data_IF_875584956078
#
_entry.id   IF_875584956078
#
_cell.length_a   1.000
_cell.length_b   1.000
_cell.length_c   1.000
_cell.angle_alpha   90.00
_cell.angle_beta   90.00
_cell.angle_gamma   90.00
#
_symmetry.space_group_name_H-M   'P 1'
#
loop_
_entity.id
_entity.type
_entity.pdbx_description
1 polymer ?
#
# COMPACT_ATOMS: atom_id res chain seq x y z
N UNK A 1 -15.61 7.38 -6.06
CA UNK A 1 -15.69 5.86 -6.34
C UNK A 1 -14.44 4.96 -5.43
N UNK A 2 -14.87 4.50 -5.12
CA UNK A 2 -13.67 3.80 -3.54
C UNK A 2 -13.75 2.36 -3.26
N UNK A 3 -12.78 1.21 -4.12
CA UNK A 3 -13.03 0.05 -3.75
C UNK A 3 -11.56 -0.27 -3.00
N UNK A 4 -11.36 -1.18 -1.99
CA UNK A 4 -11.02 -1.18 -0.85
C UNK A 4 -11.18 -3.22 -0.82
N UNK A 5 -9.81 -3.71 -0.96
CA UNK A 5 -9.29 -5.11 -1.34
C UNK A 5 -8.43 -5.19 0.30
N UNK A 6 -8.78 -6.21 1.28
CA UNK A 6 -7.94 -6.38 2.19
C UNK A 6 -7.39 -7.75 2.31
N UNK A 7 -5.74 -7.81 1.83
CA UNK A 7 -4.48 -8.51 1.98
C UNK A 7 -3.87 -8.91 3.65
N UNK A 8 -4.19 -10.01 3.73
CA UNK A 8 -3.53 -10.57 4.89
C UNK A 8 -1.93 -11.72 4.56
N UNK A 9 -1.03 -10.74 5.43
CA UNK A 9 0.02 -11.73 5.38
C UNK A 9 0.44 -12.90 6.15
N UNK A 10 0.09 -13.66 6.48
CA UNK A 10 0.67 -14.31 7.79
C UNK A 10 1.97 -14.58 8.21
N UNK A 11 2.58 -14.61 6.73
CA UNK A 11 4.13 -14.91 6.81
C UNK A 11 4.53 -13.67 7.61
N UNK A 12 4.40 -12.39 7.55
CA UNK A 12 4.77 -11.43 8.15
C UNK A 12 3.69 -11.04 9.38
N UNK A 13 2.83 -11.41 9.77
CA UNK A 13 2.46 -11.21 11.00
C UNK A 13 1.47 -9.87 10.20
N UNK A 14 1.62 -9.31 9.32
CA UNK A 14 0.93 -8.10 8.77
C UNK A 14 -0.45 -8.15 7.64
N UNK A 15 -1.09 -7.14 7.20
CA UNK A 15 -2.56 -6.95 6.45
C UNK A 15 -1.64 -5.62 5.83
N UNK A 16 -2.38 -6.17 4.45
CA UNK A 16 -2.17 -4.62 3.25
C UNK A 16 -3.72 -4.75 3.20
N UNK A 17 -4.00 -3.00 3.18
CA UNK A 17 -5.13 -2.46 2.54
C UNK A 17 -4.79 -2.02 1.35
N UNK A 18 -6.15 -2.27 0.04
CA UNK A 18 -5.46 -2.22 -0.96
C UNK A 18 -6.97 -1.02 -1.45
N UNK A 19 -6.30 0.01 -1.41
CA UNK A 19 -7.42 1.12 -2.21
C UNK A 19 -7.21 1.54 -3.33
N UNK A 20 -8.64 1.66 -4.02
CA UNK A 20 -8.50 2.17 -5.30
C UNK A 20 -9.54 3.26 -4.92
N UNK A 21 -9.26 4.89 -5.51
CA UNK A 21 -10.21 5.80 -5.13
C UNK A 21 -9.52 7.24 -6.44
N UNK A 22 -10.46 7.56 -6.00
CA UNK A 22 -10.57 9.17 -7.51
C UNK A 22 -10.37 9.84 -6.42
N UNK A 23 -10.13 10.00 -5.14
CA UNK A 23 -9.80 11.28 -4.24
C UNK A 23 -8.60 10.53 -3.05
N UNK A 24 -7.54 10.27 -3.48
CA UNK A 24 -6.44 10.01 -2.89
C UNK A 24 -5.93 10.68 -1.71
N UNK A 25 -6.11 11.90 -1.90
CA UNK A 25 -5.57 12.87 -0.93
C UNK A 25 -6.38 12.98 0.49
N UNK A 26 -7.73 12.46 0.51
CA UNK A 26 -9.05 12.86 1.00
C UNK A 26 -8.83 11.47 1.56
N UNK A 27 -8.27 10.33 1.27
CA UNK A 27 -8.34 8.97 1.76
C UNK A 27 -7.13 9.23 2.58
N UNK A 28 -6.45 9.48 2.16
CA UNK A 28 -4.82 9.39 2.81
C UNK A 28 -4.97 10.28 4.58
N UNK A 29 -5.25 11.21 4.17
CA UNK A 29 -5.82 12.32 5.35
C UNK A 29 -7.05 11.80 6.62
N UNK A 30 -7.77 10.78 5.46
CA UNK A 30 -8.86 10.14 6.47
C UNK A 30 -8.30 9.04 7.11
N UNK A 31 -7.03 8.36 6.82
CA UNK A 31 -7.00 7.32 7.01
C UNK A 31 -5.55 8.09 8.31
N UNK A 32 -4.97 9.27 8.38
CA UNK A 32 -4.02 9.72 9.31
C UNK A 32 -5.27 10.16 10.41
N UNK A 33 -6.09 11.11 10.19
CA UNK A 33 -7.20 11.32 11.03
C UNK A 33 -7.57 9.79 11.98
N UNK A 34 -8.20 9.14 11.11
CA UNK A 34 -8.87 7.70 11.99
C UNK A 34 -7.44 7.10 13.55
N UNK A 35 -6.16 6.91 12.64
CA UNK A 35 -4.65 6.56 13.62
C UNK A 35 -4.33 7.91 14.33
N UNK A 36 -5.13 9.09 14.81
CA UNK A 36 -4.83 10.02 15.40
C UNK A 36 -3.21 10.45 14.76
N UNK A 37 -2.86 10.10 13.58
CA UNK A 37 -1.47 10.17 12.99
C UNK A 37 -1.71 12.38 12.60
N UNK A 38 -0.15 12.89 13.51
CA UNK A 38 -0.56 14.27 12.98
C UNK A 38 -0.17 14.89 11.55
N UNK A 39 0.22 14.10 10.97
CA UNK A 39 0.20 14.46 9.62
C UNK A 39 -0.51 14.53 8.76
N UNK A 40 -0.08 15.50 7.37
CA UNK A 40 -1.24 15.85 6.84
C UNK A 40 -0.40 15.39 5.66
N UNK A 41 -1.45 14.92 4.53
CA UNK A 41 -0.81 14.40 2.94
C UNK A 41 -1.37 15.93 2.39
N UNK A 42 -0.37 16.03 1.40
CA UNK A 42 -0.30 16.93 0.70
C UNK A 42 0.00 17.17 -0.63
N UNK A 43 -0.63 17.50 -1.66
CA UNK A 43 -0.27 17.31 -3.34
C UNK A 43 -1.14 15.82 -3.88
N UNK A 44 -1.19 16.31 -5.00
CA UNK A 44 -1.74 14.83 -5.99
C UNK A 44 -0.79 14.04 -6.29
N UNK A 45 -0.51 13.02 -6.33
CA UNK A 45 0.16 11.57 -6.59
C UNK A 45 -0.75 10.67 -7.22
N UNK A 46 0.11 9.55 -7.69
CA UNK A 46 -0.71 8.37 -8.67
C UNK A 46 -0.59 7.22 -7.53
N UNK A 47 -0.58 7.74 -6.30
CA UNK A 47 -0.53 6.30 -5.63
C UNK A 47 0.81 6.29 -4.03
N UNK A 48 0.61 5.66 -3.25
CA UNK A 48 0.84 6.01 -1.75
C UNK A 48 1.16 4.71 -0.74
N UNK A 49 2.37 4.82 -0.02
CA UNK A 49 1.76 3.48 0.63
C UNK A 49 1.82 4.69 2.08
N UNK A 50 1.28 3.96 2.84
CA UNK A 50 0.82 4.39 4.53
C UNK A 50 0.97 3.50 5.49
N UNK A 51 2.36 3.70 6.54
CA UNK A 51 2.57 2.70 7.70
C UNK A 51 1.63 3.14 8.59
N UNK A 52 1.21 2.37 8.85
CA UNK A 52 0.20 2.61 10.67
C UNK A 52 1.12 2.43 11.63
N UNK A 53 1.25 1.04 11.33
CA UNK A 53 2.62 -0.26 12.44
C UNK A 53 3.02 -1.06 11.67
N UNK A 54 3.90 -1.54 12.11
CA UNK A 54 4.48 -2.78 11.47
C UNK A 54 3.29 -3.97 11.59
N UNK A 55 2.37 -3.76 11.54
CA UNK A 55 1.25 -5.04 11.47
C UNK A 55 0.12 -4.55 10.65
N UNK A 56 0.29 -3.22 10.04
CA UNK A 56 -0.96 -2.47 9.03
C UNK A 56 -0.63 -1.17 8.08
N UNK A 57 -0.22 -1.76 6.74
CA UNK A 57 0.01 -0.80 6.08
C UNK A 57 -1.12 -0.45 4.72
N UNK A 58 -1.43 0.79 4.45
CA UNK A 58 -2.57 0.81 3.31
C UNK A 58 -1.48 1.02 2.09
N UNK A 59 -2.02 0.46 0.94
CA UNK A 59 -1.37 1.11 -0.37
C UNK A 59 -2.84 1.75 -1.10
N UNK A 60 -2.58 2.97 -1.47
CA UNK A 60 -3.38 3.58 -2.00
C UNK A 60 -3.04 4.04 -3.39
N UNK A 61 -4.16 3.76 -4.46
CA UNK A 61 -3.71 3.89 -6.20
C UNK A 61 -4.85 5.09 -6.12
N UNK A 62 -4.30 6.29 -7.11
CA UNK A 62 -5.69 7.10 -7.64
C UNK A 62 -5.81 6.72 -9.23
N UNK A 63 -7.05 6.60 -8.90
CA UNK A 63 -7.98 5.71 -9.88
C UNK A 63 -7.91 6.63 -11.50
N UNK A 64 -8.00 8.38 -11.15
CA UNK A 64 -7.40 8.95 -12.43
C UNK A 64 -6.22 8.48 -13.06
N UNK A 65 -5.10 7.98 -12.37
CA UNK A 65 -3.67 7.92 -13.07
C UNK A 65 -3.01 5.97 -13.19
N UNK A 66 -4.44 5.16 -12.91
CA UNK A 66 -4.47 3.93 -12.64
C UNK A 66 -3.83 3.48 -13.86
N UNK A 67 -2.49 2.72 -13.99
CA UNK A 67 -1.56 2.57 -14.81
C UNK A 67 -1.13 0.83 -14.97
N UNK A 68 -0.83 0.00 -15.55
CA UNK A 68 0.41 -1.32 -14.72
C UNK A 68 1.58 -0.68 -14.06
N UNK A 69 2.57 0.60 -14.81
CA UNK A 69 3.82 1.55 -14.17
C UNK A 69 3.14 1.75 -12.71
N UNK A 70 2.29 2.35 -12.82
CA UNK A 70 1.67 2.66 -11.31
C UNK A 70 1.75 2.23 -10.22
N UNK A 71 0.93 0.99 -11.03
CA UNK A 71 0.36 -0.51 -10.17
C UNK A 71 2.11 -0.79 -9.56
N UNK A 72 2.91 -0.86 -10.31
CA UNK A 72 3.97 -2.09 -10.35
C UNK A 72 5.01 -1.19 -9.39
N UNK A 73 5.01 0.57 -9.60
CA UNK A 73 5.62 1.30 -8.60
C UNK A 73 4.86 0.76 -7.53
N UNK A 74 4.17 1.19 -7.10
CA UNK A 74 3.05 1.13 -5.79
C UNK A 74 3.79 -0.13 -4.82
N UNK A 75 3.74 -1.61 -5.70
CA UNK A 75 3.75 -2.96 -5.29
C UNK A 75 5.12 -2.78 -4.77
N UNK A 76 6.35 -2.37 -5.13
CA UNK A 76 7.28 -1.85 -5.04
C UNK A 76 7.44 -1.30 -4.24
N UNK A 77 7.04 -0.29 -3.52
CA UNK A 77 6.90 0.42 -2.36
C UNK A 77 6.49 -0.17 -1.29
N UNK A 78 5.68 -0.66 -1.05
CA UNK A 78 4.88 -1.51 -0.17
C UNK A 78 5.63 -2.96 -0.24
N UNK A 79 6.38 -3.34 -0.66
CA UNK A 79 7.00 -4.85 -0.74
C UNK A 79 8.32 -4.19 0.07
N UNK A 80 9.01 -3.13 -0.25
CA UNK A 80 10.24 -2.81 0.61
C UNK A 80 9.80 -2.30 1.98
N UNK A 81 8.90 -1.68 1.89
CA UNK A 81 8.31 -1.40 3.36
C UNK A 81 8.39 -2.40 4.52
N UNK A 82 7.37 -3.48 3.94
CA UNK A 82 7.10 -4.34 4.25
C UNK A 82 8.46 -5.39 5.11
N UNK A 83 9.45 -5.57 3.83
CA UNK A 83 10.53 -6.18 3.91
C UNK A 83 11.20 -5.30 4.93
N UNK A 84 11.51 -4.32 5.06
CA UNK A 84 12.60 -3.43 5.73
C UNK A 84 12.66 -3.13 6.94
N UNK A 85 11.12 -3.15 7.27
CA UNK A 85 10.58 -2.91 8.54
C UNK A 85 10.84 -4.66 9.72
N UNK A 86 11.34 -5.34 9.07
CA UNK A 86 11.75 -6.79 9.42
C UNK A 86 12.78 -7.07 8.98
N UNK A 87 13.75 -5.81 8.72
CA UNK A 87 15.15 -6.56 8.30
C UNK A 87 15.58 -8.13 7.41
N UNK A 88 14.17 -7.51 6.43
CA UNK A 88 14.45 -8.94 5.33
C UNK A 88 15.45 -8.02 4.17
N UNK A 89 16.70 -8.49 4.04
CA UNK A 89 17.22 -7.96 2.55
C UNK A 89 17.40 -9.41 1.53
N UNK A 90 16.55 -10.50 1.55
CA UNK A 90 16.55 -11.76 0.77
C UNK A 90 15.43 -11.43 -0.50
N UNK A 91 15.87 -11.11 -1.96
CA UNK A 91 15.31 -10.21 -2.89
C UNK A 91 14.52 -11.75 -3.30
N UNK A 92 14.47 -12.86 -2.65
CA UNK A 92 13.93 -13.95 -3.37
C UNK A 92 12.39 -13.69 -2.07
N UNK A 93 12.63 -13.59 -1.09
CA UNK A 93 11.72 -12.85 -0.20
C UNK A 93 10.61 -11.72 -0.79
N UNK A 94 11.67 -10.69 -1.34
CA UNK A 94 10.72 -9.70 -1.77
C UNK A 94 10.39 -9.79 -2.82
N UNK A 95 10.77 -10.91 -3.95
CA UNK A 95 9.85 -11.10 -5.12
C UNK A 95 8.39 -11.84 -5.00
N UNK A 96 8.80 -12.82 -3.71
CA UNK A 96 7.35 -13.87 -3.73
C UNK A 96 6.48 -12.49 -2.70
N UNK A 97 6.85 -10.99 -2.15
CA UNK A 97 5.84 -10.75 -1.62
C UNK A 97 5.61 -9.87 -2.90
N UNK A 98 5.82 -9.06 -3.93
CA UNK A 98 5.56 -8.53 -4.89
C UNK A 98 4.35 -9.09 -5.99
N UNK A 99 5.05 -10.22 -5.92
CA UNK A 99 3.99 -11.67 -6.70
C UNK A 99 3.02 -11.73 -6.08
N UNK A 100 2.87 -12.18 -4.66
CA UNK A 100 1.83 -12.10 -4.24
C UNK A 100 0.81 -10.78 -4.28
N UNK A 101 1.08 -10.01 -3.81
CA UNK A 101 0.68 -8.22 -3.83
C UNK A 101 -0.30 -8.15 -5.58
N UNK A 102 0.71 -8.58 -6.32
CA UNK A 102 0.44 -8.33 -7.67
C UNK A 102 -0.95 -9.06 -8.06
N UNK A 103 -0.81 -10.42 -7.68
CA UNK A 103 -2.16 -11.46 -8.24
C UNK A 103 -3.22 -10.53 -7.47
N UNK A 104 -2.94 -10.35 -6.19
CA UNK A 104 -4.30 -9.89 -5.54
C UNK A 104 -4.85 -8.58 -6.38
N UNK A 105 -4.28 -7.40 -6.47
CA UNK A 105 -4.90 -6.59 -7.56
C UNK A 105 -5.13 -6.70 -8.89
N UNK A 106 -4.70 -7.78 -9.81
CA UNK A 106 -5.05 -8.13 -11.24
C UNK A 106 -5.89 -9.22 -11.15
N UNK A 107 -6.74 -9.83 -9.86
CA UNK A 107 -7.13 -10.37 -10.16
C UNK A 107 -8.84 -10.46 -10.01
#
# INVERSE_FOLDING_TARGET
MKITTTLKIPTYSCELIITVTDDLVGEANRIYKKYKIKEEFEGECEGAVVLIDIDKYYLLLNAKYLSHNTIAHEIFHATVRVTEDRDITDEEAQAWLAGHVTGVIYK
#
